data_IF_717696863819
#
_entry.id   IF_717696863819
#
_cell.length_a   1.000
_cell.length_b   1.000
_cell.length_c   1.000
_cell.angle_alpha   90.00
_cell.angle_beta   90.00
_cell.angle_gamma   90.00
#
_symmetry.space_group_name_H-M   'P 1'
#
loop_
_entity.id
_entity.type
_entity.pdbx_description
1 polymer ?
#
# COMPACT_ATOMS: atom_id res chain seq x y z
N UNK A 1 7.21 19.68 -15.54
CA UNK A 1 6.79 18.54 -16.57
C UNK A 1 5.35 17.90 -16.12
N UNK A 2 4.40 17.26 -17.09
CA UNK A 2 3.93 16.17 -16.37
C UNK A 2 3.60 14.86 -16.56
N UNK A 3 3.53 14.28 -15.86
CA UNK A 3 3.96 13.14 -15.21
C UNK A 3 2.46 11.90 -15.59
N UNK A 4 2.35 10.62 -16.19
CA UNK A 4 1.61 9.69 -16.39
C UNK A 4 1.35 8.50 -15.67
N UNK A 5 0.49 8.40 -15.09
CA UNK A 5 0.63 6.83 -14.20
C UNK A 5 0.39 5.74 -15.27
N UNK A 6 1.34 4.91 -15.55
CA UNK A 6 1.03 4.15 -16.30
C UNK A 6 -0.34 3.23 -16.00
N UNK A 7 -0.64 2.91 -15.00
CA UNK A 7 -1.47 1.70 -14.22
C UNK A 7 -3.13 2.41 -13.79
N UNK A 8 -3.15 3.68 -13.99
CA UNK A 8 -4.56 4.16 -13.82
C UNK A 8 -4.55 5.35 -14.27
N UNK A 9 -3.50 6.11 -15.24
CA UNK A 9 -3.53 7.15 -16.19
C UNK A 9 -3.86 8.19 -15.36
N UNK A 10 -3.07 8.40 -13.71
CA UNK A 10 -3.86 9.35 -13.30
C UNK A 10 -2.56 10.55 -14.22
N UNK A 11 -3.00 11.91 -13.95
CA UNK A 11 -1.77 12.58 -14.34
C UNK A 11 -1.78 13.72 -13.36
N UNK A 12 0.03 13.74 -13.19
CA UNK A 12 0.37 14.71 -12.03
C UNK A 12 1.33 16.04 -13.03
N UNK A 13 1.36 17.48 -12.24
CA UNK A 13 2.06 18.36 -12.64
C UNK A 13 3.21 18.61 -11.77
N UNK A 14 4.35 18.25 -12.09
CA UNK A 14 5.28 18.33 -10.90
C UNK A 14 6.40 19.22 -11.95
N UNK A 15 6.82 20.20 -10.92
CA UNK A 15 8.02 21.15 -10.83
C UNK A 15 9.65 20.27 -11.20
N UNK A 16 10.04 20.54 -12.67
CA UNK A 16 11.48 20.11 -13.17
C UNK A 16 12.31 20.34 -12.09
N UNK A 17 12.52 20.74 -11.23
CA UNK A 17 13.41 20.79 -9.99
C UNK A 17 12.99 19.83 -9.06
N UNK A 18 11.84 19.15 -9.09
CA UNK A 18 11.67 17.61 -7.87
C UNK A 18 12.17 16.68 -8.81
N UNK A 19 12.65 16.23 -10.15
CA UNK A 19 13.23 15.12 -10.79
C UNK A 19 14.51 15.47 -10.81
N UNK A 20 15.45 14.71 -10.06
CA UNK A 20 17.11 15.34 -10.72
C UNK A 20 17.22 14.63 -12.07
N UNK A 21 18.50 15.41 -12.65
CA UNK A 21 18.76 14.94 -14.11
C UNK A 21 19.00 13.36 -13.85
N UNK A 22 19.91 12.95 -12.83
CA UNK A 22 19.69 11.14 -12.92
C UNK A 22 18.57 10.67 -12.67
N UNK A 23 17.12 10.86 -13.36
CA UNK A 23 15.94 10.41 -13.12
C UNK A 23 15.85 9.95 -11.35
N UNK A 24 14.45 9.65 -11.15
CA UNK A 24 13.89 9.60 -10.10
C UNK A 24 12.84 8.24 -9.97
N UNK A 25 12.34 7.51 -9.10
CA UNK A 25 11.37 6.67 -8.89
C UNK A 25 9.82 7.67 -8.00
N UNK A 26 9.18 7.59 -8.69
CA UNK A 26 7.86 8.06 -8.40
C UNK A 26 6.64 7.41 -8.16
N UNK A 27 5.80 7.46 -6.79
CA UNK A 27 4.60 6.48 -6.85
C UNK A 27 3.47 7.71 -7.13
N UNK A 28 2.31 6.86 -7.52
CA UNK A 28 0.90 7.11 -7.53
C UNK A 28 0.32 7.16 -6.46
N UNK A 29 -0.01 8.63 -5.98
CA UNK A 29 -0.46 8.44 -4.98
C UNK A 29 -2.68 8.11 -5.41
N UNK A 30 -2.89 7.65 -5.88
CA UNK A 30 -3.97 6.89 -6.52
C UNK A 30 -4.24 5.75 -6.92
N UNK A 31 -3.03 4.74 -7.08
CA UNK A 31 -2.80 3.49 -6.87
C UNK A 31 -1.59 3.05 -6.79
N UNK A 32 -0.96 3.43 -5.90
CA UNK A 32 0.46 2.84 -5.48
C UNK A 32 1.34 2.37 -6.79
N UNK A 33 1.52 2.50 -7.31
CA UNK A 33 1.89 2.28 -8.70
C UNK A 33 3.08 2.74 -8.53
N UNK A 34 4.58 2.44 -8.42
CA UNK A 34 6.05 3.08 -8.56
C UNK A 34 6.33 2.72 -9.78
N UNK A 35 6.90 3.81 -10.56
CA UNK A 35 7.76 3.85 -11.85
C UNK A 35 9.19 4.68 -11.80
N UNK A 36 9.90 4.61 -12.69
CA UNK A 36 10.98 5.82 -12.85
C UNK A 36 10.79 6.74 -14.06
N UNK A 37 11.06 8.02 -13.42
CA UNK A 37 10.90 9.04 -14.51
C UNK A 37 12.29 9.60 -14.84
N UNK A 38 12.46 9.86 -16.04
CA UNK A 38 13.78 10.49 -16.28
C UNK A 38 13.16 12.29 -16.28
N UNK A 39 14.17 13.44 -15.95
CA UNK A 39 13.96 15.12 -16.71
C UNK A 39 13.54 15.08 -18.05
N UNK A 40 12.71 15.65 -18.47
CA UNK A 40 13.17 16.25 -19.31
C UNK A 40 13.72 17.20 -19.92
N UNK A 41 15.30 16.47 -20.19
CA UNK A 41 16.09 17.70 -20.91
C UNK A 41 17.08 16.37 -21.37
N UNK A 42 17.48 14.95 -21.22
CA UNK A 42 18.36 14.59 -21.79
C UNK A 42 17.92 14.05 -22.90
N UNK A 43 17.00 14.52 -24.06
CA UNK A 43 16.97 14.45 -25.40
C UNK A 43 16.94 15.81 -26.20
N UNK A 44 18.24 16.64 -25.87
CA UNK A 44 18.53 17.28 -26.77
C UNK A 44 20.13 16.59 -27.40
N UNK A 45 20.19 15.75 -27.65
CA UNK A 45 21.25 15.02 -28.48
C UNK A 45 21.34 16.00 -30.01
N UNK A 46 22.38 16.89 -30.26
CA UNK A 46 23.31 17.16 -31.71
C UNK A 46 22.23 17.01 -32.44
N UNK A 47 21.66 18.01 -33.96
CA UNK A 47 21.15 17.98 -34.88
C UNK A 47 22.00 17.30 -35.94
N UNK A 48 22.19 15.83 -36.54
CA UNK A 48 22.96 15.86 -37.58
C UNK A 48 22.67 16.09 -39.20
N UNK A 49 23.47 17.00 -39.83
CA UNK A 49 23.11 18.17 -40.52
C UNK A 49 22.21 17.28 -41.87
N UNK A 50 21.96 18.73 -42.15
CA UNK A 50 20.90 18.37 -44.01
C UNK A 50 21.82 17.59 -45.07
N UNK A 51 20.80 16.37 -45.07
CA UNK A 51 21.31 15.86 -46.84
C UNK A 51 19.85 15.61 -47.69
N UNK A 52 19.72 16.48 -48.19
CA UNK A 52 19.13 15.81 -49.96
C UNK A 52 17.51 15.57 -49.90
N UNK A 53 16.32 15.94 -50.14
CA UNK A 53 15.71 16.27 -51.06
C UNK A 53 15.88 14.57 -52.53
N UNK A 54 14.80 13.55 -52.09
CA UNK A 54 14.28 13.81 -53.04
C UNK A 54 12.70 12.73 -52.79
N UNK A 55 11.64 13.03 -53.54
CA UNK A 55 10.37 12.73 -53.64
C UNK A 55 10.57 11.66 -54.50
N UNK A 56 9.46 10.71 -54.50
CA UNK A 56 9.14 10.48 -56.03
C UNK A 56 7.32 9.94 -55.71
N UNK A 57 6.57 10.40 -55.99
CA UNK A 57 5.10 10.23 -56.27
C UNK A 57 5.36 8.89 -57.30
N UNK A 58 3.84 8.01 -57.09
CA UNK A 58 3.16 7.18 -57.93
C UNK A 58 3.62 5.86 -58.15
N UNK A 59 3.40 4.48 -58.26
CA UNK A 59 1.87 4.25 -58.88
C UNK A 59 1.36 3.02 -58.71
N UNK A 60 0.30 2.94 -58.73
CA UNK A 60 -0.71 2.02 -58.59
C UNK A 60 -0.73 0.83 -59.66
N UNK A 61 -0.15 -0.25 -58.98
CA UNK A 61 -0.62 -1.35 -59.86
C UNK A 61 -0.95 -3.14 -59.42
N UNK A 62 -2.23 -3.52 -59.60
CA UNK A 62 -3.07 -4.36 -58.95
C UNK A 62 -2.80 -5.60 -59.77
N UNK A 63 -2.69 -7.55 -59.56
CA UNK A 63 -3.25 -8.11 -60.11
C UNK A 63 -3.09 -9.42 -59.78
N UNK A 64 -4.20 -10.03 -59.58
CA UNK A 64 -4.46 -11.33 -59.49
C UNK A 64 -4.41 -12.31 -57.85
N UNK A 65 -5.42 -13.10 -57.72
CA UNK A 65 -5.76 -14.15 -56.57
C UNK A 65 -4.90 -15.87 -57.30
N UNK A 66 -4.78 -16.69 -56.52
CA UNK A 66 -5.44 -17.55 -56.15
C UNK A 66 -4.86 -18.30 -55.63
N UNK A 67 -5.73 -19.35 -54.07
CA UNK A 67 -4.87 -20.25 -53.14
C UNK A 67 -4.68 -21.58 -53.36
N UNK A 68 -4.07 -22.12 -52.59
CA UNK A 68 -4.77 -22.90 -51.63
C UNK A 68 -4.07 -23.97 -50.15
N UNK A 69 -4.15 -24.00 -49.51
CA UNK A 69 -4.56 -25.04 -47.84
C UNK A 69 -3.39 -25.07 -47.26
N UNK A 70 -3.19 -25.35 -46.27
CA UNK A 70 -3.07 -26.33 -44.87
C UNK A 70 -3.13 -26.27 -43.74
N UNK A 71 -4.19 -26.27 -42.73
CA UNK A 71 -4.14 -26.42 -41.30
C UNK A 71 -3.30 -27.44 -40.87
N UNK A 72 -2.24 -27.72 -39.84
CA UNK A 72 -2.42 -28.61 -38.67
C UNK A 72 -2.83 -28.59 -37.31
N UNK A 73 -3.80 -29.61 -36.94
CA UNK A 73 -4.90 -30.09 -36.26
C UNK A 73 -3.70 -29.75 -34.47
N UNK A 74 -4.40 -30.09 -33.84
CA UNK A 74 -3.77 -29.57 -32.18
C UNK A 74 -3.83 -31.29 -32.20
N UNK A 75 -2.78 -31.81 -31.52
CA UNK A 75 -1.42 -33.24 -31.03
C UNK A 75 -2.98 -33.17 -29.50
N UNK A 76 -3.24 -33.77 -28.72
CA UNK A 76 -3.98 -34.53 -27.85
C UNK A 76 -3.01 -35.42 -27.14
N UNK A 77 -2.54 -35.43 -25.53
CA UNK A 77 -1.21 -36.41 -25.09
C UNK A 77 -1.94 -37.81 -24.84
N UNK A 78 -0.88 -38.93 -25.01
CA UNK A 78 -1.31 -40.24 -24.73
C UNK A 78 0.23 -40.39 -23.77
N UNK A 79 -0.94 -41.56 -22.81
CA UNK A 79 -0.39 -41.79 -21.64
C UNK A 79 0.75 -42.90 -21.75
N UNK A 80 1.93 -42.97 -20.76
CA UNK A 80 2.37 -44.58 -20.29
C UNK A 80 2.88 -44.39 -18.95
N UNK A 81 2.05 -45.31 -18.26
CA UNK A 81 2.42 -45.29 -16.64
C UNK A 81 3.67 -46.18 -16.95
N UNK A 82 4.39 -45.78 -15.45
CA UNK A 82 5.47 -47.08 -15.10
C UNK A 82 5.33 -46.81 -13.53
N UNK A 83 5.19 -48.13 -13.01
CA UNK A 83 5.00 -48.16 -11.67
C UNK A 83 6.42 -47.40 -10.32
N UNK A 84 6.06 -47.35 -9.24
CA UNK A 84 6.59 -47.49 -8.16
C UNK A 84 7.52 -48.80 -8.04
N UNK A 85 8.38 -48.23 -7.95
CA UNK A 85 9.74 -49.39 -6.81
C UNK A 85 9.97 -48.68 -5.57
N UNK A 86 10.33 -49.21 -4.25
CA UNK A 86 10.60 -48.54 -2.72
C UNK A 86 12.21 -48.82 -2.88
N UNK A 87 12.97 -47.72 -2.51
CA UNK A 87 13.84 -48.34 -2.26
C UNK A 87 15.42 -48.12 -2.84
N UNK A 88 15.34 -46.67 -2.90
CA UNK A 88 16.64 -45.88 -2.66
C UNK A 88 16.19 -44.42 -1.87
N UNK A 89 17.05 -44.56 -0.74
CA UNK A 89 16.99 -43.64 0.21
C UNK A 89 18.36 -42.60 -0.45
N UNK A 90 17.60 -41.36 -1.63
CA UNK A 90 18.40 -40.54 -2.61
C UNK A 90 18.56 -39.35 -1.11
N UNK A 91 19.94 -39.12 -0.95
CA UNK A 91 20.35 -37.71 -0.35
C UNK A 91 19.56 -36.94 -0.41
N UNK A 92 18.61 -36.11 0.74
CA UNK A 92 18.05 -34.74 -0.14
C UNK A 92 19.16 -33.50 0.27
N UNK A 93 19.47 -33.02 -0.96
CA UNK A 93 20.14 -31.87 -1.41
C UNK A 93 20.11 -30.60 -0.08
N UNK A 94 21.73 -31.22 0.58
CA UNK A 94 21.18 -30.05 2.12
C UNK A 94 21.30 -28.83 1.25
N UNK A 95 19.89 -28.11 1.95
CA UNK A 95 20.55 -26.41 1.29
C UNK A 95 21.59 -25.43 2.20
N UNK A 96 22.67 -25.20 1.64
CA UNK A 96 23.69 -24.38 1.84
C UNK A 96 23.03 -23.40 3.00
N UNK A 97 24.10 -23.62 4.09
CA UNK A 97 23.38 -22.33 5.24
C UNK A 97 23.06 -21.25 4.93
N UNK A 98 22.04 -20.50 4.64
CA UNK A 98 21.19 -18.92 4.32
C UNK A 98 22.44 -17.69 4.59
N UNK A 99 23.57 -17.29 3.86
CA UNK A 99 24.23 -16.23 4.33
C UNK A 99 23.64 -15.70 5.16
N UNK A 100 24.70 -15.04 6.16
CA UNK A 100 24.02 -13.94 7.02
C UNK A 100 23.49 -12.58 6.10
N UNK A 101 22.59 -12.09 6.09
CA UNK A 101 22.38 -10.96 5.35
C UNK A 101 23.08 -10.06 5.65
N UNK A 102 24.41 -9.33 5.46
CA UNK A 102 25.00 -8.47 5.86
C UNK A 102 24.29 -7.03 5.51
N UNK A 103 24.14 -6.33 6.34
CA UNK A 103 23.36 -5.13 6.81
C UNK A 103 24.46 -4.03 6.02
N UNK A 104 23.92 -3.29 5.33
CA UNK A 104 24.68 -2.16 3.92
C UNK A 104 25.34 -1.16 5.40
N UNK A 105 26.83 -1.21 5.55
CA UNK A 105 27.50 -0.45 6.25
C UNK A 105 27.11 1.16 7.16
N UNK A 106 26.25 1.98 6.29
CA UNK A 106 25.83 3.31 6.12
C UNK A 106 24.43 2.97 7.10
N UNK A 107 23.35 1.72 6.85
CA UNK A 107 22.79 1.01 7.87
C UNK A 107 23.13 0.90 9.19
N UNK A 108 24.16 -0.27 8.99
CA UNK A 108 24.44 -0.48 10.49
C UNK A 108 25.45 0.91 11.17
N UNK A 109 25.73 1.83 10.40
CA UNK A 109 26.03 3.06 11.44
C UNK A 109 25.17 3.87 12.00
N UNK A 110 23.92 4.14 11.27
CA UNK A 110 22.46 4.69 11.83
C UNK A 110 22.04 3.90 12.90
N UNK A 111 22.06 2.28 12.80
CA UNK A 111 21.72 1.57 13.69
C UNK A 111 22.29 1.11 14.54
N UNK A 112 23.50 1.67 14.75
CA UNK A 112 24.35 1.96 16.21
C UNK A 112 24.08 3.13 16.41
N UNK A 113 24.04 4.25 15.88
CA UNK A 113 23.60 5.66 16.24
C UNK A 113 22.37 5.46 17.52
N UNK A 114 21.19 4.62 16.56
CA UNK A 114 19.95 4.62 17.25
C UNK A 114 20.63 3.73 18.75
N UNK A 115 21.10 2.88 18.57
CA UNK A 115 20.81 2.10 19.77
C UNK A 115 21.46 2.81 20.94
N UNK A 116 22.52 3.61 20.41
CA UNK A 116 23.45 4.16 21.53
C UNK A 116 22.19 5.33 22.17
N UNK A 117 21.93 6.33 21.34
CA UNK A 117 20.36 7.17 21.71
C UNK A 117 19.17 6.21 22.66
N UNK A 118 18.79 4.91 22.59
CA UNK A 118 17.95 4.37 23.35
C UNK A 118 18.96 4.00 24.51
N UNK A 119 20.01 3.37 24.68
CA UNK A 119 21.05 3.19 25.63
C UNK A 119 20.88 4.22 27.03
N UNK A 120 21.35 5.49 26.09
CA UNK A 120 21.20 6.61 27.02
C UNK A 120 19.75 6.90 27.55
N UNK A 121 18.81 6.93 26.69
CA UNK A 121 17.62 7.09 26.65
C UNK A 121 16.99 6.26 28.38
N UNK A 122 17.30 4.68 27.93
CA UNK A 122 16.79 4.02 29.18
C UNK A 122 17.81 3.78 29.99
N UNK A 123 19.31 4.64 30.31
CA UNK A 123 19.92 4.62 31.41
C UNK A 123 19.86 5.93 32.19
N UNK A 124 18.91 6.78 31.83
CA UNK A 124 18.43 7.96 32.53
C UNK A 124 16.87 7.19 33.00
N UNK A 125 16.11 7.41 32.47
CA UNK A 125 15.18 5.71 32.71
C UNK A 125 15.67 5.28 33.72
N UNK A 126 15.96 4.06 33.79
CA UNK A 126 16.85 3.42 34.85
C UNK A 126 17.10 4.19 36.13
N UNK A 127 17.76 4.94 36.17
CA UNK A 127 17.78 5.89 37.70
C UNK A 127 16.69 6.49 38.08
N UNK A 128 15.51 6.46 37.47
CA UNK A 128 13.88 6.82 37.66
C UNK A 128 13.53 5.69 38.16
N UNK A 129 13.79 4.81 38.31
CA UNK A 129 13.09 3.17 38.23
C UNK A 129 13.77 2.82 39.64
N UNK A 130 12.66 3.10 40.46
CA UNK A 130 13.49 2.80 42.17
C UNK A 130 13.32 1.22 41.81
N UNK A 131 14.40 0.94 42.36
CA UNK A 131 14.74 -0.66 42.24
C UNK A 131 13.80 -1.50 43.45
N UNK A 132 12.91 -2.17 43.07
CA UNK A 132 12.10 -2.97 43.37
C UNK A 132 12.69 -4.14 44.23
N UNK A 133 13.73 -4.53 44.94
CA UNK A 133 14.16 -5.32 45.38
C UNK A 133 12.53 -6.10 46.12
N UNK A 134 12.88 -7.28 45.79
CA UNK A 134 12.26 -8.50 45.98
C UNK A 134 10.55 -8.84 45.87
N UNK A 135 10.95 -9.35 44.72
CA UNK A 135 10.25 -10.41 44.17
C UNK A 135 10.92 -11.54 44.88
N UNK A 136 10.10 -12.19 45.90
CA UNK A 136 10.98 -13.21 47.23
C UNK A 136 11.07 -14.34 46.32
N UNK A 137 12.14 -14.48 46.74
CA UNK A 137 12.57 -15.98 45.80
C UNK A 137 13.73 -16.64 46.90
N UNK A 138 13.37 -16.81 48.03
CA UNK A 138 13.80 -17.53 49.26
C UNK A 138 15.21 -18.06 48.77
N UNK A 139 16.72 -17.93 48.90
CA UNK A 139 17.95 -18.57 49.43
C UNK A 139 17.71 -18.51 50.95
N UNK A 140 18.24 -19.67 51.55
CA UNK A 140 18.11 -19.19 52.71
C UNK A 140 19.72 -18.94 53.64
N UNK A 141 18.90 -18.06 54.34
CA UNK A 141 19.31 -17.91 55.96
C UNK A 141 20.88 -18.11 56.05
N UNK A 142 21.72 -16.82 56.60
CA UNK A 142 22.50 -16.85 57.38
C UNK A 142 22.57 -15.65 58.64
N UNK A 143 21.83 -15.44 60.00
CA UNK A 143 22.21 -15.01 61.23
C UNK A 143 22.35 -13.55 61.46
N UNK A 144 21.57 -12.67 61.53
CA UNK A 144 21.82 -11.70 62.57
C UNK A 144 22.93 -11.73 63.60
N UNK A 145 22.93 -10.17 64.10
CA UNK A 145 22.70 -9.86 65.92
C UNK A 145 22.33 -8.34 65.76
N UNK A 146 20.79 -7.46 65.69
CA UNK A 146 20.55 -6.86 67.17
C UNK A 146 21.36 -6.03 67.34
N UNK A 147 20.85 -4.41 67.38
CA UNK A 147 20.60 -3.20 67.85
C UNK A 147 19.46 -2.66 67.85
N UNK A 148 18.71 -2.28 69.06
CA UNK A 148 17.43 -1.40 69.28
C UNK A 148 17.31 -0.79 70.18
N UNK A 149 17.16 0.71 70.55
CA UNK A 149 15.86 1.33 69.90
C UNK A 149 16.39 2.88 70.23
N UNK A 150 15.96 3.87 69.35
CA UNK A 150 15.68 5.22 69.61
C UNK A 150 15.17 6.35 69.08
N UNK A 151 13.83 6.31 69.52
CA UNK A 151 12.81 7.71 69.80
C UNK A 151 12.33 7.95 68.57
N UNK A 152 10.74 8.17 68.79
CA UNK A 152 9.72 8.90 67.95
C UNK A 152 9.59 10.50 67.75
N UNK A 153 10.32 10.75 66.49
CA UNK A 153 10.33 12.30 66.33
C UNK A 153 10.49 12.89 64.31
N UNK A 154 8.88 12.97 63.87
CA UNK A 154 8.76 13.03 62.40
C UNK A 154 7.74 12.62 61.70
N UNK A 155 6.58 11.93 62.11
CA UNK A 155 5.64 10.96 61.46
C UNK A 155 4.49 11.91 61.01
N UNK A 156 4.43 13.05 61.86
CA UNK A 156 3.52 13.89 61.85
C UNK A 156 4.09 15.16 60.99
N UNK A 157 5.51 15.47 60.59
CA UNK A 157 5.73 16.88 59.81
C UNK A 157 5.96 15.91 58.47
N UNK A 158 5.92 14.61 58.46
CA UNK A 158 6.08 13.86 56.51
C UNK A 158 4.74 13.83 56.55
N UNK A 159 3.43 14.24 57.19
CA UNK A 159 1.80 13.92 56.42
C UNK A 159 1.57 15.22 56.40
N UNK A 160 2.28 16.39 57.07
CA UNK A 160 1.71 17.44 56.86
C UNK A 160 2.34 18.39 55.45
N UNK A 161 3.73 17.35 54.86
CA UNK A 161 3.86 17.95 54.09
C UNK A 161 3.94 17.31 52.42
N UNK A 162 2.73 16.13 52.72
CA UNK A 162 1.96 15.62 52.14
C UNK A 162 0.59 16.25 51.58
N UNK A 163 -0.28 17.41 51.86
CA UNK A 163 -1.02 17.53 51.95
C UNK A 163 -1.68 18.90 51.17
N UNK A 164 -0.12 19.19 50.73
CA UNK A 164 -0.07 20.59 49.79
C UNK A 164 0.12 20.30 47.93
N UNK A 165 -0.44 18.87 47.40
CA UNK A 165 -0.52 18.59 46.40
C UNK A 165 -1.89 17.86 46.29
N UNK A 166 -2.30 17.84 45.12
CA UNK A 166 -3.20 16.59 45.33
C UNK A 166 -2.81 15.75 45.31
N UNK A 167 -3.13 13.93 45.71
CA UNK A 167 -2.99 12.98 45.93
C UNK A 167 -2.59 12.60 44.23
N UNK A 168 -2.27 11.84 44.14
CA UNK A 168 -1.82 11.00 42.64
C UNK A 168 -2.35 9.95 42.85
N UNK A 169 -2.98 9.34 43.88
CA UNK A 169 -3.62 8.24 43.75
C UNK A 169 -5.09 8.74 43.78
N UNK A 170 -5.67 10.00 43.89
CA UNK A 170 -6.71 10.42 43.87
C UNK A 170 -7.20 10.97 42.38
N UNK A 171 -6.18 11.85 41.89
CA UNK A 171 -6.21 11.93 40.15
C UNK A 171 -6.43 10.68 39.29
N UNK A 172 -5.94 9.13 39.56
CA UNK A 172 -5.43 8.30 39.02
C UNK A 172 -6.67 7.74 39.25
N UNK A 173 -7.42 7.82 40.14
CA UNK A 173 -8.88 7.12 40.83
C UNK A 173 -10.06 7.73 39.96
N UNK A 174 -9.80 9.15 40.02
CA UNK A 174 -10.81 9.89 39.34
C UNK A 174 -10.44 9.51 37.65
N UNK A 175 -9.83 9.54 37.14
CA UNK A 175 -9.10 9.38 35.94
C UNK A 175 -9.36 8.07 34.92
N UNK A 176 -9.65 6.69 36.34
CA UNK A 176 -9.67 5.32 36.09
C UNK A 176 -11.07 5.51 36.01
N UNK A 177 -11.96 5.66 36.93
CA UNK A 177 -13.79 5.97 37.12
C UNK A 177 -14.51 6.41 35.83
N UNK A 178 -13.73 7.68 36.00
CA UNK A 178 -13.82 8.66 34.73
C UNK A 178 -14.29 7.76 33.22
N UNK A 179 -12.47 7.29 32.83
CA UNK A 179 -12.76 5.89 31.85
C UNK A 179 -13.03 4.58 32.15
N UNK A 180 -13.38 4.21 32.90
CA UNK A 180 -14.45 3.20 33.03
C UNK A 180 -15.71 3.35 33.17
N UNK A 181 -16.39 4.57 33.67
CA UNK A 181 -17.29 4.90 33.20
C UNK A 181 -17.86 5.36 31.99
N UNK A 182 -17.26 6.11 30.81
CA UNK A 182 -17.14 6.24 29.35
C UNK A 182 -16.90 5.21 29.04
N UNK A 183 -16.02 4.03 29.37
CA UNK A 183 -15.79 2.45 28.65
C UNK A 183 -16.82 1.79 28.89
N UNK A 184 -17.80 1.80 30.10
CA UNK A 184 -19.12 0.96 30.53
C UNK A 184 -19.87 1.94 29.79
N UNK A 185 -20.05 3.27 29.42
CA UNK A 185 -21.42 3.33 28.60
C UNK A 185 -21.03 3.40 27.36
N UNK A 186 -19.66 3.21 26.70
CA UNK A 186 -19.70 2.76 25.16
C UNK A 186 -19.76 1.34 25.41
N UNK A 187 -19.43 0.13 26.06
CA UNK A 187 -19.83 -1.37 26.01
C UNK A 187 -21.69 -1.11 25.77
N UNK A 188 -22.28 -0.62 26.56
CA UNK A 188 -23.61 -0.57 26.74
C UNK A 188 -24.41 0.41 25.57
N UNK A 189 -23.57 0.98 24.83
CA UNK A 189 -23.92 1.65 23.16
C UNK A 189 -24.07 0.68 22.12
N UNK A 190 -25.78 0.17 21.71
CA UNK A 190 -25.42 -0.15 20.47
C UNK A 190 -25.06 -0.16 19.05
N UNK A 191 -24.07 -0.90 18.87
CA UNK A 191 -23.03 -0.73 18.02
C UNK A 191 -23.85 -0.24 17.06
N UNK A 192 -23.63 0.98 16.63
CA UNK A 192 -24.04 1.93 15.58
C UNK A 192 -24.24 0.89 14.33
N UNK A 193 -25.30 0.80 13.98
CA UNK A 193 -25.64 -0.09 12.85
C UNK A 193 -25.06 0.81 11.08
N UNK A 194 -24.08 0.12 10.56
CA UNK A 194 -23.84 0.82 9.48
C UNK A 194 -24.55 1.30 8.55
N UNK A 195 -24.01 2.99 8.80
CA UNK A 195 -25.38 3.85 7.76
C UNK A 195 -25.72 2.95 6.61
N UNK A 196 -27.17 2.92 6.34
CA UNK A 196 -27.61 2.73 4.98
C UNK A 196 -27.16 3.71 3.71
N UNK A 197 -26.63 4.64 3.90
CA UNK A 197 -25.93 5.79 2.97
C UNK A 197 -25.26 5.09 2.03
N UNK A 198 -24.07 4.05 2.37
CA UNK A 198 -22.88 3.68 1.71
C UNK A 198 -23.81 2.15 1.12
N UNK A 199 -25.02 1.63 1.60
CA UNK A 199 -25.17 0.27 0.74
C UNK A 199 -25.97 0.88 -0.54
N UNK A 200 -26.37 2.44 -0.35
CA UNK A 200 -27.28 3.30 -1.75
C UNK A 200 -26.61 3.36 -2.36
N UNK A 201 -24.88 4.37 -2.20
CA UNK A 201 -24.07 4.48 -2.95
C UNK A 201 -23.27 2.83 -3.76
N UNK A 202 -23.52 2.09 -2.73
CA UNK A 202 -22.99 0.79 -3.33
C UNK A 202 -23.43 0.14 -4.70
N UNK A 203 -24.88 0.19 -4.56
CA UNK A 203 -26.15 -0.08 -5.63
C UNK A 203 -25.81 0.86 -6.50
N UNK A 204 -25.62 2.23 -6.84
CA UNK A 204 -25.51 3.07 -8.12
C UNK A 204 -24.12 2.77 -8.82
N UNK A 205 -23.20 2.68 -7.99
CA UNK A 205 -21.80 2.32 -8.32
C UNK A 205 -22.03 0.83 -9.38
N UNK A 206 -22.87 -0.20 -8.89
CA UNK A 206 -22.66 -1.61 -8.97
C UNK A 206 -23.46 -1.26 -10.25
N UNK A 207 -24.63 -0.41 -10.12
CA UNK A 207 -25.73 -0.02 -11.38
C UNK A 207 -24.92 0.38 -12.50
N UNK A 208 -24.06 1.34 -12.39
CA UNK A 208 -22.64 2.08 -13.18
C UNK A 208 -21.91 1.33 -13.84
N UNK A 209 -21.29 0.11 -13.24
CA UNK A 209 -20.58 -1.27 -13.83
C UNK A 209 -20.98 -1.59 -14.92
N UNK A 210 -22.40 -1.98 -14.10
CA UNK A 210 -23.25 -2.79 -15.15
C UNK A 210 -23.39 -1.92 -16.12
N UNK A 211 -24.20 -0.53 -16.38
CA UNK A 211 -24.26 0.38 -17.37
C UNK A 211 -22.59 0.34 -18.67
N UNK A 212 -22.06 -0.41 -17.74
CA UNK A 212 -20.64 0.35 -18.54
C UNK A 212 -20.49 -1.38 -19.26
N UNK A 213 -20.50 -2.13 -18.53
CA UNK A 213 -20.31 -3.39 -19.11
C UNK A 213 -21.63 -3.78 -19.91
N UNK A 214 -23.01 -3.34 -20.54
CA UNK A 214 -23.48 -3.15 -21.17
C UNK A 214 -23.23 -2.47 -22.37
N UNK A 215 -22.27 -1.04 -22.22
CA UNK A 215 -21.88 -0.74 -23.42
C UNK A 215 -21.05 -1.22 -23.90
N UNK A 216 -19.99 -1.84 -23.16
CA UNK A 216 -18.54 -2.09 -23.68
C UNK A 216 -18.57 -3.89 -24.27
N UNK A 217 -20.02 -4.38 -23.88
CA UNK A 217 -20.34 -5.74 -24.76
C UNK A 217 -21.52 -5.49 -25.77
N UNK A 218 -21.95 -4.33 -26.10
CA UNK A 218 -23.17 -4.07 -26.90
C UNK A 218 -23.55 -5.12 -27.99
N UNK A 219 -22.20 -4.94 -28.52
CA UNK A 219 -21.93 -6.08 -29.42
C UNK A 219 -22.09 -7.56 -29.58
N UNK A 220 -21.96 -8.11 -28.08
CA UNK A 220 -21.93 -9.50 -28.34
C UNK A 220 -23.37 -9.82 -27.57
N UNK A 221 -23.77 -9.00 -26.73
CA UNK A 221 -25.24 -9.24 -26.17
C UNK A 221 -26.20 -9.04 -27.41
N UNK A 222 -26.04 -8.40 -28.68
CA UNK A 222 -26.81 -8.46 -29.58
C UNK A 222 -26.66 -9.46 -30.49
N UNK A 223 -25.70 -10.15 -30.85
CA UNK A 223 -25.51 -11.44 -31.29
C UNK A 223 -25.69 -12.75 -30.78
N UNK A 224 -26.04 -12.55 -29.00
CA UNK A 224 -26.62 -13.38 -28.29
C UNK A 224 -27.74 -13.34 -27.89
N UNK A 225 -28.52 -11.99 -27.95
CA UNK A 225 -30.26 -11.72 -28.10
C UNK A 225 -30.40 -10.73 -28.94
N UNK A 226 -30.73 -11.03 -30.03
CA UNK A 226 -31.32 -10.65 -31.30
C UNK A 226 -32.36 -9.64 -31.52
N UNK A 227 -33.31 -9.98 -30.08
CA UNK A 227 -34.53 -8.84 -29.69
C UNK A 227 -33.86 -8.05 -28.89
N UNK A 228 -32.88 -7.65 -28.34
CA UNK A 228 -32.05 -6.84 -27.52
C UNK A 228 -31.53 -5.75 -28.35
N UNK A 229 -31.01 -5.96 -29.94
CA UNK A 229 -30.38 -4.95 -30.43
C UNK A 229 -30.91 -3.45 -30.44
N UNK A 230 -32.04 -3.44 -31.33
CA UNK A 230 -32.55 -2.03 -31.08
C UNK A 230 -32.74 -1.30 -29.93
N UNK A 231 -32.93 -1.70 -28.82
CA UNK A 231 -32.86 -1.37 -27.66
C UNK A 231 -31.15 -0.86 -27.28
N UNK A 232 -30.43 -1.79 -27.11
CA UNK A 232 -28.75 -1.76 -27.61
C UNK A 232 -28.04 -0.69 -28.25
N UNK A 233 -28.56 -0.19 -29.32
CA UNK A 233 -28.26 0.53 -30.33
C UNK A 233 -28.57 1.82 -30.38
N UNK A 234 -29.70 1.76 -29.34
CA UNK A 234 -30.62 3.36 -29.31
C UNK A 234 -29.64 3.94 -27.90
N UNK A 235 -29.34 2.64 -27.46
CA UNK A 235 -28.25 3.03 -26.05
C UNK A 235 -27.35 3.69 -26.18
N UNK A 236 -26.18 2.45 -26.82
CA UNK A 236 -25.02 3.34 -27.27
C UNK A 236 -24.79 4.51 -28.16
N UNK A 237 -26.28 4.57 -29.17
CA UNK A 237 -25.92 5.69 -29.59
C UNK A 237 -25.99 7.23 -29.14
N UNK A 238 -26.82 6.98 -27.79
CA UNK A 238 -26.70 8.50 -26.85
C UNK A 238 -25.39 8.39 -25.74
N UNK A 239 -25.07 7.08 -25.86
CA UNK A 239 -23.99 7.48 -25.08
C UNK A 239 -22.20 8.33 -26.12
N UNK A 240 -22.70 7.37 -27.56
CA UNK A 240 -21.68 8.34 -28.08
C UNK A 240 -21.71 9.81 -27.98
N UNK A 241 -22.55 9.88 -28.74
CA UNK A 241 -23.84 11.37 -28.47
C UNK A 241 -22.82 12.29 -27.54
N UNK A 242 -23.38 12.12 -26.34
CA UNK A 242 -22.79 12.45 -25.32
C UNK A 242 -20.98 12.22 -24.79
N UNK A 243 -21.03 11.37 -25.51
CA UNK A 243 -19.12 11.16 -25.50
C UNK A 243 -18.28 12.59 -26.38
N UNK A 244 -19.08 12.35 -27.54
CA UNK A 244 -18.65 13.63 -28.70
C UNK A 244 -18.45 15.30 -28.40
N UNK A 245 -20.14 15.60 -27.79
CA UNK A 245 -20.28 16.42 -26.80
C UNK A 245 -19.16 16.76 -26.41
N UNK A 246 -18.72 16.00 -25.61
CA UNK A 246 -17.90 15.96 -24.13
C UNK A 246 -16.39 16.38 -24.69
N UNK A 247 -15.73 15.35 -25.72
CA UNK A 247 -14.90 16.20 -26.28
C UNK A 247 -14.75 17.01 -26.90
N UNK A 248 -15.59 17.82 -27.83
CA UNK A 248 -16.24 18.90 -28.33
C UNK A 248 -16.19 20.28 -27.36
N UNK A 249 -16.64 19.87 -26.48
CA UNK A 249 -16.38 20.70 -25.48
C UNK A 249 -14.99 21.26 -24.94
N UNK A 250 -14.25 19.75 -24.89
CA UNK A 250 -13.06 19.84 -23.67
C UNK A 250 -12.11 20.68 -24.92
N UNK A 251 -12.12 20.37 -26.05
CA UNK A 251 -11.51 21.18 -27.27
C UNK A 251 -11.93 22.75 -27.46
N UNK A 252 -13.06 22.98 -27.25
CA UNK A 252 -13.20 24.14 -26.70
C UNK A 252 -12.73 24.78 -25.84
N UNK A 253 -12.45 24.53 -24.90
CA UNK A 253 -11.57 24.92 -23.75
C UNK A 253 -9.80 24.82 -24.07
N UNK A 254 -9.51 24.27 -25.25
CA UNK A 254 -8.13 23.84 -25.07
C UNK A 254 -7.79 24.95 -26.23
N UNK A 255 -8.75 25.54 -26.88
CA UNK A 255 -8.19 26.18 -27.86
C UNK A 255 -8.45 27.78 -27.10
N UNK A 256 -6.99 28.28 -27.26
CA UNK A 256 -7.35 29.81 -26.89
C UNK A 256 -7.90 30.97 -27.80
#
# INVERSE_FOLDING_TARGET
MRLTCPKCGAQYEVPDEVIPEGGRDVQCSNCDNTWFQKRAGETAETPPPEASETRPTHVEAQVAAKPPAAKPAPRKPEMAGQAARPGDVAERPRTPPAAERSVDPNVASILREEAAREAELRAREAGNLESQPDLGLEAPASAEPVRKPEQPADERARETRRGALPDIEEINATLRSEVAAEQADRDKQPQRKPDGFMRGFALIVILGVVLILLYSNAQQIGEAVPQADPALASYVALIDQARIWLEAQAAAIMQP
#
